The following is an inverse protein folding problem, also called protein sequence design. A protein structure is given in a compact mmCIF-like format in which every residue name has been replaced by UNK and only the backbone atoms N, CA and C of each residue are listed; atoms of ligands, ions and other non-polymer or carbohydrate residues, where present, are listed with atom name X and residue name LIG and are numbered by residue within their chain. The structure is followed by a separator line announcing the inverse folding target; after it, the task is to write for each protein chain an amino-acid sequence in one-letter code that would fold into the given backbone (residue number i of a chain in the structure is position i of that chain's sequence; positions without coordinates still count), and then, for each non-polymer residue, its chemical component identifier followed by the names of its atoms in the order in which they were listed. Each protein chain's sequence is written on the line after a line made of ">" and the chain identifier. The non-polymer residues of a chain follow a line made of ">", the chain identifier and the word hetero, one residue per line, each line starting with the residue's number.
data_IF_520104510348
#
_entry.id   IF_520104510348
#
_cell.length_a   1.000
_cell.length_b   1.000
_cell.length_c   1.000
_cell.angle_alpha   90.00
_cell.angle_beta   90.00
_cell.angle_gamma   90.00
#
_symmetry.space_group_name_H-M   'P 1'
#
loop_
_entity.id
_entity.type
_entity.pdbx_description
1 polymer ?
#
# COMPACT_ATOMS: atom_id res chain seq x y z
N UNK A 1 18.25 -7.42 32.48
CA UNK A 1 18.80 -5.82 31.90
C UNK A 1 17.68 -5.42 30.79
N UNK A 2 17.31 -4.26 30.79
CA UNK A 2 15.84 -3.35 30.16
C UNK A 2 16.90 -3.48 28.88
N UNK A 3 16.46 -4.09 27.81
CA UNK A 3 16.89 -3.91 26.65
C UNK A 3 17.74 -2.54 26.01
N UNK A 4 18.87 -1.61 25.82
CA UNK A 4 18.99 -0.70 25.53
C UNK A 4 17.95 0.41 24.65
N UNK A 5 17.49 -0.29 23.76
CA UNK A 5 16.62 0.66 23.09
C UNK A 5 14.96 0.76 23.74
N UNK A 6 14.88 0.25 24.92
CA UNK A 6 13.19 0.30 25.68
C UNK A 6 13.94 1.38 26.48
N UNK A 7 14.60 1.91 27.03
CA UNK A 7 15.21 3.06 27.17
C UNK A 7 14.73 4.29 26.63
N UNK A 8 15.37 3.64 25.21
CA UNK A 8 15.45 4.89 24.29
C UNK A 8 14.04 5.39 23.70
N UNK A 9 13.21 4.47 23.64
CA UNK A 9 11.84 4.52 23.60
C UNK A 9 10.79 5.28 24.41
N UNK A 10 11.32 4.89 25.57
CA UNK A 10 10.59 5.30 26.72
C UNK A 10 10.56 6.99 27.04
N UNK A 11 12.04 7.20 26.84
CA UNK A 11 12.17 8.38 26.84
C UNK A 11 11.99 9.56 25.27
N UNK A 12 11.49 8.89 24.31
CA UNK A 12 11.66 9.90 23.10
C UNK A 12 10.08 10.45 22.99
N UNK A 13 11.05 11.90 22.92
CA UNK A 13 9.35 12.95 22.19
C UNK A 13 9.31 12.81 20.96
N UNK A 14 10.30 12.56 20.14
CA UNK A 14 9.51 12.53 18.42
C UNK A 14 8.58 11.68 18.36
N UNK A 15 8.13 12.18 17.76
CA UNK A 15 6.79 11.14 17.44
C UNK A 15 7.00 10.99 16.01
N UNK A 16 7.42 11.64 14.95
CA UNK A 16 8.08 10.74 13.87
C UNK A 16 8.69 9.49 13.91
N UNK A 17 9.93 9.34 14.67
CA UNK A 17 10.28 8.13 14.79
C UNK A 17 9.50 7.13 15.81
N UNK A 18 8.82 7.51 16.85
CA UNK A 18 7.86 6.26 17.58
C UNK A 18 6.86 5.78 16.12
N UNK A 19 6.41 6.96 15.16
CA UNK A 19 5.50 6.30 13.52
C UNK A 19 6.68 5.22 13.01
N UNK A 20 7.94 6.22 12.92
CA UNK A 20 8.95 5.08 12.20
C UNK A 20 8.94 3.19 12.49
N UNK A 21 9.18 3.26 14.47
CA UNK A 21 9.14 2.40 15.06
C UNK A 21 8.22 1.12 14.53
N UNK A 22 7.02 1.56 14.73
CA UNK A 22 5.54 0.89 14.92
C UNK A 22 5.45 0.81 13.51
N UNK A 23 5.58 0.95 12.45
CA UNK A 23 5.54 1.29 11.11
C UNK A 23 6.47 -0.12 10.61
N UNK A 24 7.81 -0.29 11.09
CA UNK A 24 8.69 -0.95 10.83
C UNK A 24 8.52 -2.30 11.61
N UNK A 25 7.79 -2.55 12.91
CA UNK A 25 7.54 -3.66 13.26
C UNK A 25 6.65 -4.02 12.91
N UNK A 26 5.24 -3.57 12.43
CA UNK A 26 4.16 -4.21 11.88
C UNK A 26 5.05 -4.72 10.18
N UNK A 27 5.57 -4.16 9.75
CA UNK A 27 5.97 -5.13 8.31
C UNK A 27 6.49 -5.84 8.44
N UNK A 28 7.85 -5.56 9.35
CA UNK A 28 9.05 -6.89 9.64
C UNK A 28 8.00 -8.25 9.97
N UNK A 29 7.34 -8.12 10.63
CA UNK A 29 6.29 -8.98 11.62
C UNK A 29 5.38 -9.55 10.27
N UNK A 30 4.76 -9.12 9.34
CA UNK A 30 4.32 -9.36 8.06
C UNK A 30 5.12 -10.49 7.09
N UNK A 31 6.17 -9.91 6.26
CA UNK A 31 7.69 -9.98 5.72
C UNK A 31 7.85 -10.95 6.72
N UNK A 32 8.61 -11.61 8.16
CA UNK A 32 9.42 -12.85 8.78
C UNK A 32 7.94 -13.87 8.76
N UNK A 33 6.54 -13.72 8.61
CA UNK A 33 5.95 -14.88 8.61
C UNK A 33 4.73 -14.78 7.65
N UNK A 34 5.02 -14.39 6.35
CA UNK A 34 4.41 -14.82 5.30
C UNK A 34 4.72 -16.03 4.32
N UNK A 35 4.22 -16.49 4.49
CA UNK A 35 4.09 -18.16 3.55
C UNK A 35 5.10 -17.60 1.96
N UNK A 36 5.49 -16.35 1.40
CA UNK A 36 6.34 -16.29 0.28
C UNK A 36 6.88 -14.99 0.92
N UNK A 37 8.23 -14.59 -0.03
CA UNK A 37 9.30 -13.57 0.28
C UNK A 37 8.31 -12.59 -0.77
N UNK A 38 8.34 -11.54 -0.44
CA UNK A 38 7.60 -9.90 -0.63
C UNK A 38 8.84 -9.09 -0.03
N UNK A 39 9.23 -8.38 -0.80
CA UNK A 39 9.89 -6.82 -0.39
C UNK A 39 8.42 -5.81 0.41
N UNK A 40 8.63 -5.11 1.04
CA UNK A 40 7.54 -4.22 1.42
C UNK A 40 6.59 -3.63 0.33
N UNK A 41 7.41 -2.96 -1.12
CA UNK A 41 7.15 -2.13 -1.81
C UNK A 41 5.90 -3.19 -2.78
N UNK A 42 6.11 -4.72 -2.79
CA UNK A 42 5.58 -5.40 -3.33
C UNK A 42 4.49 -5.87 -2.54
N UNK A 43 4.34 -5.97 -1.52
CA UNK A 43 2.88 -5.93 -0.19
C UNK A 43 2.34 -4.61 0.10
N UNK A 44 2.74 -3.47 -0.49
CA UNK A 44 2.11 -2.13 -0.65
C UNK A 44 1.13 -2.35 -1.34
N UNK A 45 2.07 -2.53 -2.80
CA UNK A 45 1.73 -2.61 -4.48
C UNK A 45 0.71 -3.63 -4.19
N UNK A 46 0.74 -5.03 -3.98
CA UNK A 46 -0.68 -5.90 -3.65
C UNK A 46 -1.64 -5.33 -2.91
N UNK A 47 -1.66 -4.38 -1.93
CA UNK A 47 -2.74 -3.67 -1.43
C UNK A 47 -3.09 -2.91 -1.71
N UNK A 48 -2.46 -2.02 -2.60
CA UNK A 48 -3.48 -1.11 -3.67
C UNK A 48 -4.20 -1.44 -4.86
N UNK A 49 -3.43 -2.86 -5.50
CA UNK A 49 -4.69 -3.58 -6.28
C UNK A 49 -6.00 -3.96 -5.69
N UNK A 50 -6.08 -4.49 -4.82
CA UNK A 50 -7.37 -4.72 -4.36
C UNK A 50 -8.44 -3.02 -3.43
N UNK A 51 -7.64 -2.46 -3.17
CA UNK A 51 -8.00 -0.56 -3.08
C UNK A 51 -8.66 -0.61 -4.65
N UNK A 52 -7.53 -0.86 -5.55
CA UNK A 52 -7.56 0.30 -6.69
C UNK A 52 -9.06 -1.04 -7.62
N UNK A 53 -9.17 -1.93 -7.46
CA UNK A 53 -10.41 -2.60 -7.88
C UNK A 53 -12.00 -2.30 -7.50
N UNK A 54 -11.94 -1.93 -6.29
CA UNK A 54 -13.34 -0.96 -5.70
C UNK A 54 -13.99 -0.15 -6.67
N UNK A 55 -14.99 0.18 -6.97
CA UNK A 55 -15.63 0.61 -8.42
C UNK A 55 -15.15 2.04 -7.92
N UNK A 56 -15.13 2.96 -6.90
CA UNK A 56 -14.95 4.20 -6.87
C UNK A 56 -13.71 4.83 -6.98
N UNK A 57 -12.76 3.85 -6.47
CA UNK A 57 -11.44 4.06 -7.03
C UNK A 57 -10.73 4.00 -8.33
N UNK A 58 -11.73 3.27 -8.64
CA UNK A 58 -11.84 2.48 -10.72
C UNK A 58 -12.19 3.77 -11.43
N UNK A 59 -13.23 4.18 -10.72
CA UNK A 59 -14.16 5.82 -11.32
C UNK A 59 -13.19 6.90 -11.67
N UNK A 60 -12.56 6.81 -9.86
CA UNK A 60 -11.52 8.43 -10.05
C UNK A 60 -9.96 7.91 -10.78
N UNK A 61 -9.53 6.66 -11.22
CA UNK A 61 -8.72 6.90 -12.00
C UNK A 61 -8.58 7.01 -12.89
N UNK A 62 -10.26 6.41 -13.88
CA UNK A 62 -10.89 6.88 -15.32
C UNK A 62 -11.26 8.20 -15.61
N UNK A 63 -11.50 9.07 -14.40
CA UNK A 63 -11.82 10.48 -14.24
C UNK A 63 -10.41 10.92 -14.68
N UNK A 64 -9.40 10.81 -14.03
CA UNK A 64 -8.19 11.37 -13.75
C UNK A 64 -7.49 11.07 -15.09
N UNK A 65 -7.37 9.90 -16.24
CA UNK A 65 -6.71 9.45 -17.26
C UNK A 65 -7.51 9.99 -18.37
N UNK A 66 -8.75 10.60 -18.31
CA UNK A 66 -9.46 11.42 -19.00
C UNK A 66 -9.11 12.70 -19.63
N UNK A 67 -8.46 13.34 -18.73
CA UNK A 67 -7.75 14.47 -18.55
C UNK A 67 -6.25 14.37 -18.81
N UNK A 68 -6.10 13.80 -19.55
CA UNK A 68 -4.12 13.94 -19.79
C UNK A 68 -4.12 13.29 -21.30
N UNK A 69 -3.40 14.56 -21.94
CA UNK A 69 -3.38 14.20 -23.47
C UNK A 69 -2.41 12.84 -24.08
N UNK A 70 -3.10 12.47 -25.23
CA UNK A 70 -2.31 11.92 -25.97
C UNK A 70 -1.12 11.05 -26.14
N UNK A 71 -0.75 12.67 -26.08
CA UNK A 71 0.72 12.93 -26.56
C UNK A 71 1.66 13.34 -25.42
N UNK A 72 1.54 13.15 -23.92
CA UNK A 72 2.16 13.14 -22.79
C UNK A 72 3.28 12.73 -22.34
N UNK A 73 4.45 13.21 -22.60
CA UNK A 73 5.65 12.20 -23.05
C UNK A 73 5.66 11.79 -21.15
N UNK A 74 5.56 12.01 -20.44
CA UNK A 74 6.07 12.03 -18.57
C UNK A 74 4.85 10.62 -18.47
N UNK A 75 3.24 11.08 -19.28
CA UNK A 75 2.82 10.08 -19.02
C UNK A 75 3.33 8.57 -19.40
N UNK A 76 3.54 8.04 -20.58
CA UNK A 76 4.06 7.27 -21.14
C UNK A 76 5.43 6.63 -20.14
N UNK A 77 6.13 7.72 -19.86
CA UNK A 77 7.21 6.95 -19.02
C UNK A 77 6.44 6.17 -17.43
N UNK A 78 5.80 7.40 -16.95
CA UNK A 78 4.94 6.80 -15.41
C UNK A 78 4.29 5.81 -16.35
N UNK A 79 3.72 5.54 -16.79
CA UNK A 79 3.38 4.10 -16.99
C UNK A 79 4.01 3.23 -17.55
N UNK A 80 4.59 2.98 -18.09
CA UNK A 80 6.23 2.09 -17.87
C UNK A 80 6.77 1.78 -16.93
N UNK A 81 7.09 3.03 -16.02
CA UNK A 81 7.65 2.37 -14.59
C UNK A 81 6.61 1.88 -13.98
N UNK A 82 5.40 2.01 -14.02
CA UNK A 82 3.70 1.24 -12.91
C UNK A 82 3.80 0.02 -13.53
N UNK A 83 3.99 -0.31 -14.76
CA UNK A 83 3.92 -1.26 -15.48
C UNK A 83 5.33 -2.75 -15.09
N UNK A 84 5.79 -1.93 -15.16
CA UNK A 84 7.20 -2.58 -14.07
C UNK A 84 7.20 -3.07 -12.92
N UNK A 85 6.38 -2.60 -12.54
CA UNK A 85 6.65 -3.09 -10.63
C UNK A 85 5.27 -4.06 -10.86
N UNK A 86 4.09 -4.29 -11.52
CA UNK A 86 2.95 -5.05 -11.93
C UNK A 86 3.70 -6.14 -12.12
N UNK A 87 4.28 -6.11 -12.82
CA UNK A 87 4.98 -7.52 -13.95
C UNK A 87 5.87 -8.07 -12.90
N UNK A 88 6.72 -7.73 -11.86
CA UNK A 88 7.51 -7.88 -10.78
C UNK A 88 6.17 -9.15 -9.75
N UNK A 89 4.93 -8.96 -9.95
CA UNK A 89 3.90 -9.18 -8.90
C UNK A 89 3.12 -10.71 -9.31
N UNK A 90 3.22 -10.19 -11.26
CA UNK A 90 2.24 -11.44 -12.00
C UNK A 90 3.68 -12.62 -12.40
N UNK A 91 4.57 -12.35 -12.28
CA UNK A 91 6.01 -13.50 -12.53
C UNK A 91 5.81 -13.82 -10.92
N UNK A 92 5.15 -13.62 -10.06
CA UNK A 92 4.51 -14.47 -9.07
C UNK A 92 3.42 -14.73 -8.86
N UNK A 93 3.07 -15.09 -9.55
CA UNK A 93 1.10 -15.46 -10.03
C UNK A 93 0.43 -14.81 -8.96
N UNK A 94 0.11 -13.69 -8.62
CA UNK A 94 -0.12 -12.41 -7.60
C UNK A 94 -0.90 -11.75 -7.96
N UNK A 95 -0.78 -11.54 -9.36
CA UNK A 95 -1.68 -10.46 -10.26
C UNK A 95 -2.14 -10.77 -11.69
N UNK A 96 -3.00 -10.42 -12.18
CA UNK A 96 -2.88 -10.42 -13.79
C UNK A 96 -3.21 -8.82 -14.22
N UNK A 97 -2.39 -8.74 -15.35
CA UNK A 97 -2.42 -7.06 -15.93
C UNK A 97 -3.58 -7.35 -17.17
N UNK A 98 -4.23 -6.60 -16.97
CA UNK A 98 -5.63 -6.85 -18.41
C UNK A 98 -5.55 -5.34 -19.40
N UNK A 99 -5.55 -5.74 -20.54
CA UNK A 99 -5.75 -4.67 -21.38
C UNK A 99 -7.75 -4.15 -21.13
N UNK A 100 -8.45 -3.23 -21.22
CA UNK A 100 -9.02 -2.67 -20.62
C UNK A 100 -9.65 -1.21 -21.78
N UNK A 101 -10.66 -1.08 -21.78
CA UNK A 101 -10.98 0.22 -22.84
C UNK A 101 -10.74 1.70 -22.44
N UNK A 102 -11.19 2.01 -21.26
CA UNK A 102 -10.75 2.88 -20.51
C UNK A 102 -9.99 3.64 -19.74
N UNK A 103 -9.11 2.52 -19.80
CA UNK A 103 -7.53 2.96 -18.78
C UNK A 103 -6.69 2.04 -19.87
N UNK A 104 -5.61 2.42 -19.12
CA UNK A 104 -4.08 1.94 -19.83
C UNK A 104 -4.18 0.17 -19.58
N UNK A 105 -4.28 0.52 -19.03
CA UNK A 105 -4.15 -1.41 -18.18
C UNK A 105 -5.32 -1.38 -16.70
N UNK A 106 -5.26 -2.06 -16.81
CA UNK A 106 -6.08 -2.48 -15.44
C UNK A 106 -5.37 -3.72 -14.39
N UNK A 107 -5.36 -4.07 -13.11
CA UNK A 107 -4.78 -5.36 -12.16
C UNK A 107 -5.39 -5.48 -11.65
N UNK A 108 -5.95 -7.10 -11.77
CA UNK A 108 -6.83 -7.64 -10.52
C UNK A 108 -5.51 -8.82 -10.15
N UNK A 109 -6.03 -9.12 -8.82
CA UNK A 109 -5.80 -10.38 -7.87
C UNK A 109 -5.85 -11.79 -9.13
N UNK A 110 -5.17 -11.99 -8.52
CA UNK A 110 -5.51 -13.74 -9.12
C UNK A 110 -5.99 -14.78 -7.59
N UNK A 111 -6.45 -15.78 -8.22
CA UNK A 111 -6.73 -16.71 -7.02
C UNK A 111 -5.64 -16.72 -5.61
N UNK A 112 -4.55 -17.10 -6.33
CA UNK A 112 -3.05 -17.24 -5.03
C UNK A 112 -2.95 -15.71 -4.71
N UNK A 113 -3.36 -14.80 -5.41
CA UNK A 113 -3.06 -13.49 -5.06
C UNK A 113 -4.00 -12.81 -4.20
N UNK A 114 -5.08 -13.44 -4.30
CA UNK A 114 -6.18 -13.46 -2.94
C UNK A 114 -5.98 -13.91 -1.79
N UNK A 115 -5.90 -14.73 -1.92
CA UNK A 115 -4.77 -16.27 -0.77
C UNK A 115 -3.75 -15.24 0.05
N UNK A 116 -2.77 -14.89 -0.68
CA UNK A 116 -1.64 -14.39 0.55
C UNK A 116 -2.57 -12.97 0.67
N UNK A 117 -2.84 -12.23 -0.02
CA UNK A 117 -3.39 -10.72 0.25
C UNK A 117 -4.04 -11.09 1.29
N UNK A 118 -4.98 -12.36 1.82
CA UNK A 118 -5.53 -13.11 2.92
C UNK A 118 -4.47 -12.94 4.24
N UNK A 119 -3.77 -13.51 3.89
CA UNK A 119 -2.87 -14.00 4.65
C UNK A 119 -1.73 -12.80 5.22
N UNK A 120 -1.62 -11.89 4.20
CA UNK A 120 -1.26 -10.14 4.66
C UNK A 120 -1.72 -9.57 5.95
N UNK A 121 -3.79 -9.93 5.45
CA UNK A 121 -4.26 -9.34 6.23
C UNK A 121 -4.54 -9.86 8.13
N UNK A 122 -4.41 -11.56 8.08
CA UNK A 122 -4.39 -12.39 9.26
C UNK A 122 -3.16 -12.05 10.25
N UNK A 123 -1.53 -11.62 9.59
CA UNK A 123 -0.39 -11.11 10.12
C UNK A 123 -0.50 -9.52 10.64
N UNK A 124 -1.25 -8.99 9.93
CA UNK A 124 -1.61 -7.08 10.33
C UNK A 124 -2.72 -7.73 11.91
N UNK A 125 -3.41 -8.50 11.43
CA UNK A 125 -4.27 -8.62 12.54
C UNK A 125 -3.47 -9.23 14.05
N UNK A 126 -3.04 -10.18 13.97
CA UNK A 126 -2.01 -10.66 15.07
C UNK A 126 -0.91 -9.83 15.81
N UNK A 127 -0.52 -8.81 14.63
CA UNK A 127 0.44 -7.86 14.99
C UNK A 127 -0.17 -6.97 15.85
N UNK A 128 -1.59 -6.89 15.66
CA UNK A 128 -2.48 -5.61 16.21
C UNK A 128 -2.46 -6.31 17.91
N UNK A 129 -2.59 -7.10 18.05
CA UNK A 129 -2.79 -8.50 18.54
C UNK A 129 -1.59 -8.04 20.20
N UNK A 130 -0.76 -8.15 19.23
CA UNK A 130 0.60 -8.57 20.13
C UNK A 130 1.55 -6.71 20.21
N UNK A 131 0.55 -6.10 19.74
CA UNK A 131 1.02 -4.58 20.06
C UNK A 131 0.59 -3.72 21.01
N UNK A 132 -1.06 -4.18 21.35
CA UNK A 132 -1.80 -4.34 21.96
C UNK A 132 -2.61 -2.31 21.74
N UNK A 133 -2.56 -2.31 20.26
CA UNK A 133 -2.70 -0.95 20.00
C UNK A 133 -4.25 -0.66 20.20
N UNK A 134 -4.50 0.73 21.30
CA UNK A 134 -5.38 1.29 21.28
C UNK A 134 -6.04 2.13 19.72
N UNK A 135 -6.83 1.32 19.32
CA UNK A 135 -7.78 1.68 18.14
C UNK A 135 -8.69 3.03 17.78
N UNK A 136 -9.22 3.21 19.19
CA UNK A 136 -9.62 4.79 19.21
C UNK A 136 -8.85 6.02 19.26
N UNK A 137 -7.72 5.51 19.74
CA UNK A 137 -6.40 6.80 19.77
C UNK A 137 -5.90 6.52 18.14
N UNK A 138 -5.71 5.72 17.59
CA UNK A 138 -5.50 5.27 16.55
C UNK A 138 -6.37 5.91 15.14
N UNK A 139 -7.57 5.84 15.45
CA UNK A 139 -8.65 6.40 14.66
C UNK A 139 -8.82 7.83 14.56
N UNK A 140 -8.55 8.37 16.02
CA UNK A 140 -8.39 10.02 16.32
C UNK A 140 -7.30 10.43 14.86
N UNK A 141 -6.24 9.96 15.20
CA UNK A 141 -5.18 10.44 14.49
C UNK A 141 -5.07 9.85 13.10
N UNK A 142 -5.94 9.11 12.80
CA UNK A 142 -5.85 8.61 11.01
C UNK A 142 -6.67 9.84 10.73
N UNK A 143 -8.32 9.93 11.43
CA UNK A 143 -8.92 11.16 10.73
C UNK A 143 -8.33 12.68 10.82
N UNK A 144 -7.82 12.96 11.54
CA UNK A 144 -6.57 13.97 11.94
C UNK A 144 -5.98 14.48 10.53
N UNK A 145 -5.27 12.96 10.05
CA UNK A 145 -4.20 13.30 9.60
C UNK A 145 -4.39 12.95 8.03
N UNK A 146 -6.22 12.74 7.68
CA UNK A 146 -6.14 12.07 6.32
C UNK A 146 -6.28 13.16 5.15
N UNK A 147 -7.10 14.35 5.35
CA UNK A 147 -7.09 15.54 4.94
C UNK A 147 -5.53 15.96 3.81
N UNK A 148 -4.54 15.64 5.02
CA UNK A 148 -3.30 15.67 4.36
C UNK A 148 -2.78 15.20 3.01
N UNK A 149 -3.08 13.62 3.43
CA UNK A 149 -2.95 12.43 2.29
C UNK A 149 -4.20 12.58 1.20
N UNK A 150 -5.15 13.31 1.25
CA UNK A 150 -6.19 13.24 0.52
C UNK A 150 -6.08 14.65 -0.41
N UNK A 151 -5.38 15.98 0.44
CA UNK A 151 -4.91 17.16 -0.65
C UNK A 151 -3.68 16.69 -1.40
N UNK A 152 -2.94 15.83 -1.04
CA UNK A 152 -1.91 15.46 -2.04
C UNK A 152 -2.01 14.83 -3.18
N UNK A 153 -3.02 13.75 -2.81
CA UNK A 153 -3.92 12.20 -3.85
C UNK A 153 -4.41 13.43 -5.31
N UNK A 154 -5.51 14.59 -4.87
CA UNK A 154 -5.70 15.37 -5.72
C UNK A 154 -5.02 16.52 -6.44
N UNK A 155 -3.72 16.41 -5.74
CA UNK A 155 -2.54 17.30 -6.46
C UNK A 155 -1.95 16.40 -8.01
N UNK A 156 -2.15 15.27 -7.65
CA UNK A 156 -1.14 14.56 -8.42
C UNK A 156 -1.63 14.11 -10.01
N UNK A 157 -1.07 14.45 -10.68
CA UNK A 157 -1.57 14.19 -12.25
C UNK A 157 -1.77 12.83 -12.84
N UNK A 158 -0.97 12.36 -12.00
CA UNK A 158 -1.10 10.68 -12.87
C UNK A 158 -1.23 9.61 -11.38
N UNK A 159 -2.27 9.07 -11.52
CA UNK A 159 -2.70 7.95 -10.42
C UNK A 159 -2.84 6.39 -10.60
N UNK A 160 -1.92 5.79 -10.76
CA UNK A 160 -1.59 4.47 -10.94
C UNK A 160 -2.31 3.75 -9.99
#
# INVERSE_FOLDING_TARGET
>A
MAHPHVDAISSMEDASKLIDIISESKISHVRSNLSIHLHESQIKLLKNVDKHSKKHHRKARVRQYAKISDDDAHFKIHSKLYLKRYEKLARKNLVEIVEVDDLPYDVVLTDYGSEILSEIRALEKDWIEIADCDIDELRKVALNTFEISYKFKKSQKYQF
#
